data_IF_021604448428
#
_entry.id   IF_021604448428
#
_cell.length_a   1.000
_cell.length_b   1.000
_cell.length_c   1.000
_cell.angle_alpha   90.00
_cell.angle_beta   90.00
_cell.angle_gamma   90.00
#
_symmetry.space_group_name_H-M   'P 1'
#
loop_
_entity.id
_entity.type
_entity.pdbx_description
1 polymer ?
#
# COMPACT_ATOMS: atom_id res chain seq x y z
N UNK A 1 34.66 -10.13 31.65
CA UNK A 1 33.75 -11.34 30.79
C UNK A 1 33.24 -10.65 29.99
N UNK A 2 33.35 -10.41 28.79
CA UNK A 2 32.12 -10.27 27.50
C UNK A 2 31.18 -11.64 27.32
N UNK A 3 30.12 -11.75 27.11
CA UNK A 3 29.71 -12.72 26.03
C UNK A 3 28.22 -12.13 25.76
N UNK A 4 28.28 -11.72 24.34
CA UNK A 4 26.97 -11.23 23.76
C UNK A 4 26.29 -12.69 23.28
N UNK A 5 24.68 -12.47 23.38
CA UNK A 5 23.80 -13.58 22.66
C UNK A 5 23.02 -13.09 21.99
N UNK A 6 23.17 -13.62 20.93
CA UNK A 6 21.63 -13.51 20.18
C UNK A 6 21.41 -12.28 19.32
N UNK A 7 22.38 -11.70 18.21
CA UNK A 7 21.60 -11.36 17.31
C UNK A 7 21.28 -12.75 16.32
N UNK A 8 19.72 -12.72 15.89
CA UNK A 8 19.20 -13.72 15.25
C UNK A 8 19.71 -13.17 13.81
N UNK A 9 20.50 -13.07 13.13
CA UNK A 9 20.54 -13.02 11.78
C UNK A 9 20.01 -14.02 11.07
N UNK A 10 18.09 -14.07 10.90
CA UNK A 10 18.10 -14.82 10.00
C UNK A 10 18.40 -14.24 8.83
N UNK A 11 19.04 -14.17 8.27
CA UNK A 11 19.24 -14.30 6.34
C UNK A 11 17.99 -14.74 6.38
N UNK A 12 16.86 -14.52 5.85
CA UNK A 12 15.78 -14.88 4.90
C UNK A 12 16.11 -14.07 3.64
N UNK A 13 15.89 -14.41 2.85
CA UNK A 13 16.07 -13.76 1.51
C UNK A 13 14.67 -13.50 1.64
N UNK A 14 13.99 -12.29 1.30
CA UNK A 14 12.52 -11.34 1.37
C UNK A 14 12.03 -12.11 0.33
N UNK A 15 11.72 -13.15 -0.28
CA UNK A 15 11.09 -13.80 -1.15
C UNK A 15 9.30 -13.41 -1.39
N UNK A 16 9.27 -12.85 -2.10
CA UNK A 16 7.97 -12.41 -2.12
C UNK A 16 7.92 -10.51 -2.32
N UNK A 17 6.55 -9.96 -2.81
CA UNK A 17 6.22 -8.63 -3.34
C UNK A 17 6.03 -8.40 -1.44
N UNK A 18 6.77 -7.00 -1.36
CA UNK A 18 6.10 -6.16 0.24
C UNK A 18 6.02 -5.02 -0.83
N UNK A 19 4.62 -4.38 -0.25
CA UNK A 19 3.66 -3.63 -0.20
C UNK A 19 3.57 -2.60 0.54
N UNK A 20 3.42 -1.34 0.88
CA UNK A 20 2.88 -0.59 2.13
C UNK A 20 2.44 0.87 1.08
N UNK A 21 1.20 1.42 2.10
CA UNK A 21 0.22 1.87 1.86
C UNK A 21 0.63 3.20 2.46
N UNK A 22 1.29 4.59 1.11
CA UNK A 22 1.43 5.69 1.68
C UNK A 22 0.30 6.85 1.64
N UNK A 23 -0.12 7.27 2.67
CA UNK A 23 -1.18 8.21 2.67
C UNK A 23 -0.66 9.55 2.04
N UNK A 24 -0.63 9.76 1.74
CA UNK A 24 -0.27 11.38 0.32
C UNK A 24 -1.41 12.27 0.61
N UNK A 25 -2.43 12.66 1.31
CA UNK A 25 -3.18 13.41 1.60
C UNK A 25 -2.95 14.05 2.87
N UNK A 26 -3.31 14.97 3.29
CA UNK A 26 -3.78 15.74 4.67
C UNK A 26 -4.95 15.25 5.71
N UNK A 27 -5.44 13.81 4.91
CA UNK A 27 -6.68 13.36 5.98
C UNK A 27 -6.05 12.36 6.18
N UNK A 28 -7.10 11.70 7.25
CA UNK A 28 -6.61 10.42 7.78
C UNK A 28 -7.78 9.30 7.36
N UNK A 29 -6.53 8.51 6.22
CA UNK A 29 -7.34 7.24 5.76
C UNK A 29 -7.89 6.19 6.57
N UNK A 30 -9.08 5.79 6.55
CA UNK A 30 -9.46 4.73 7.37
C UNK A 30 -9.42 3.60 6.44
N UNK A 31 -9.69 1.79 7.52
CA UNK A 31 -10.04 1.12 7.10
C UNK A 31 -9.33 1.22 5.06
N UNK A 32 -8.14 0.98 4.91
CA UNK A 32 -7.17 0.80 3.88
C UNK A 32 -7.24 -0.43 3.98
N UNK A 33 -7.99 -0.78 2.69
CA UNK A 33 -7.79 -2.32 1.46
C UNK A 33 -7.21 -1.88 0.52
N UNK A 34 -5.90 -2.73 -0.11
CA UNK A 34 -5.89 -2.54 -1.32
C UNK A 34 -5.99 -4.13 -1.63
N UNK A 35 -6.53 -4.34 -3.52
CA UNK A 35 -6.72 -5.50 -3.87
C UNK A 35 -5.56 -5.44 -5.17
N UNK A 36 -4.25 -6.41 -4.70
CA UNK A 36 -4.19 -6.11 -6.02
C UNK A 36 -3.40 -7.67 -6.26
N UNK A 37 -2.87 -8.29 -7.62
CA UNK A 37 -3.02 -9.52 -8.16
C UNK A 37 -4.62 -10.17 -8.01
N UNK A 38 -4.42 -11.67 -7.04
CA UNK A 38 -6.11 -12.12 -6.56
C UNK A 38 -6.22 -12.11 -5.22
N UNK A 39 -5.62 -11.30 -4.48
CA UNK A 39 -5.27 -10.84 -2.92
C UNK A 39 -5.55 -9.39 -2.59
N UNK A 40 -6.76 -9.69 -1.38
CA UNK A 40 -6.87 -8.62 -0.37
C UNK A 40 -5.61 -8.10 0.38
N UNK A 41 -5.23 -7.00 0.80
CA UNK A 41 -4.42 -6.58 1.92
C UNK A 41 -5.30 -5.70 2.49
N UNK A 42 -5.22 -5.88 3.92
CA UNK A 42 -5.88 -4.79 4.32
C UNK A 42 -4.54 -4.05 5.54
N UNK A 43 -4.68 -2.98 5.61
CA UNK A 43 -3.15 -1.54 5.91
C UNK A 43 -4.27 -0.91 7.12
N UNK A 44 -5.43 -1.02 7.17
CA UNK A 44 -5.78 -0.31 8.71
C UNK A 44 -5.88 1.04 8.05
N UNK A 45 -5.66 1.81 9.64
CA UNK A 45 -5.58 3.44 9.52
C UNK A 45 -4.43 4.25 9.22
N UNK A 46 -4.49 4.83 7.97
CA UNK A 46 -2.85 5.89 8.07
C UNK A 46 -3.11 7.38 8.30
N UNK A 47 -2.57 7.72 9.26
CA UNK A 47 -2.49 9.28 9.63
C UNK A 47 -1.95 9.81 8.17
N UNK A 48 -2.18 11.04 8.12
CA UNK A 48 -1.80 12.37 7.41
C UNK A 48 -0.14 12.29 6.92
N UNK A 49 0.17 11.79 5.70
CA UNK A 49 1.45 12.00 5.43
C UNK A 49 2.53 11.15 6.25
N UNK A 50 1.62 9.93 6.45
CA UNK A 50 2.39 8.48 6.60
C UNK A 50 2.24 7.10 6.09
N UNK A 51 3.02 6.09 6.29
CA UNK A 51 3.12 5.02 6.19
C UNK A 51 2.72 3.95 6.84
N UNK A 52 1.94 3.08 5.79
CA UNK A 52 1.63 1.98 6.43
C UNK A 52 2.68 1.09 7.01
N UNK A 53 2.33 0.09 7.97
CA UNK A 53 3.45 -1.04 7.66
C UNK A 53 3.39 -1.81 6.32
N UNK A 54 4.78 -2.41 6.24
CA UNK A 54 4.05 -3.47 4.49
C UNK A 54 3.42 -4.78 4.85
N UNK A 55 2.84 -5.08 4.13
CA UNK A 55 1.94 -6.44 3.63
C UNK A 55 2.63 -7.12 2.58
N UNK A 56 2.81 -8.67 2.74
CA UNK A 56 3.46 -9.51 2.40
C UNK A 56 2.24 -10.02 1.04
N UNK A 57 2.81 -10.23 -0.54
CA UNK A 57 1.75 -10.39 -1.40
C UNK A 57 2.93 -11.59 -1.93
N UNK A 58 2.14 -12.44 -2.46
CA UNK A 58 3.00 -14.05 -3.72
C UNK A 58 3.13 -12.81 -5.10
N UNK A 59 2.02 -12.17 -5.43
CA UNK A 59 2.02 -11.54 -6.52
C UNK A 59 1.28 -10.31 -6.65
N UNK A 60 1.95 -9.06 -6.86
CA UNK A 60 1.41 -7.86 -6.84
C UNK A 60 1.71 -7.13 -8.41
N UNK A 61 0.96 -6.21 -8.57
CA UNK A 61 1.12 -5.32 -9.85
C UNK A 61 1.46 -3.67 -9.27
N UNK A 62 2.01 -3.09 -10.34
CA UNK A 62 1.95 -1.71 -10.50
C UNK A 62 0.89 -0.63 -10.47
N UNK A 63 -0.06 -1.06 -10.91
CA UNK A 63 -1.44 -0.49 -10.19
C UNK A 63 -2.52 -1.62 -9.29
N UNK A 64 -3.16 -0.81 -8.70
CA UNK A 64 -4.25 -1.91 -7.79
C UNK A 64 -5.37 -0.94 -7.47
N UNK A 65 -6.35 -1.80 -7.29
CA UNK A 65 -7.48 -1.52 -6.41
C UNK A 65 -7.74 -0.81 -5.08
N UNK A 66 -8.21 0.51 -4.58
CA UNK A 66 -7.95 0.76 -3.16
C UNK A 66 -9.29 1.28 -2.80
N UNK A 67 -9.67 0.86 -1.79
CA UNK A 67 -11.00 0.95 -1.06
C UNK A 67 -10.50 1.61 0.60
N UNK A 68 -11.22 2.37 1.06
CA UNK A 68 -10.90 3.45 2.12
C UNK A 68 -11.93 3.93 2.48
N UNK A 69 -12.04 4.96 3.20
CA UNK A 69 -13.04 5.93 4.00
C UNK A 69 -12.61 7.05 4.68
N UNK A 70 -13.00 8.12 4.66
CA UNK A 70 -12.26 9.49 5.30
C UNK A 70 -13.58 10.02 5.67
N UNK A 71 -13.81 10.50 7.36
CA UNK A 71 -14.77 10.33 7.89
C UNK A 71 -15.82 9.73 7.73
N UNK A 72 -15.81 8.61 7.71
CA UNK A 72 -17.03 7.68 7.49
C UNK A 72 -17.70 7.51 6.08
N UNK A 73 -16.91 8.02 4.72
CA UNK A 73 -17.49 8.41 3.85
C UNK A 73 -16.78 7.65 2.61
N UNK A 74 -17.04 6.32 1.50
CA UNK A 74 -16.30 5.40 1.17
C UNK A 74 -15.53 6.57 -0.12
N UNK A 75 -14.54 5.79 -0.12
CA UNK A 75 -13.55 6.05 -1.57
C UNK A 75 -13.17 5.22 -2.11
N UNK A 76 -12.98 5.10 -3.36
CA UNK A 76 -12.52 3.93 -4.19
C UNK A 76 -11.69 4.04 -5.63
N UNK A 77 -10.61 3.88 -5.76
CA UNK A 77 -10.22 3.30 -6.98
C UNK A 77 -10.06 2.19 -7.88
N UNK A 78 -10.49 1.99 -8.90
CA UNK A 78 -10.45 1.24 -9.44
C UNK A 78 -9.89 1.44 -10.55
N UNK A 79 -8.67 0.65 -11.40
CA UNK A 79 -8.11 0.89 -12.45
C UNK A 79 -8.52 0.26 -14.05
N UNK A 80 -9.02 1.09 -15.01
CA UNK A 80 -9.87 1.29 -16.00
C UNK A 80 -9.01 -0.15 -16.97
N UNK A 81 -8.14 -0.60 -17.36
CA UNK A 81 -7.51 -1.52 -18.40
C UNK A 81 -6.14 -1.98 -17.04
N UNK A 82 -6.44 -3.27 -16.95
CA UNK A 82 -4.90 -4.13 -16.48
C UNK A 82 -4.60 -5.43 -17.33
N UNK A 83 -4.91 -4.87 -18.63
CA UNK A 83 -4.48 -6.22 -19.78
C UNK A 83 -3.08 -5.60 -20.36
N UNK A 84 -2.39 -6.74 -19.63
CA UNK A 84 -0.85 -7.23 -20.11
C UNK A 84 0.07 -6.86 -19.15
N UNK A 85 -0.41 -6.35 -18.06
CA UNK A 85 0.64 -6.31 -16.72
C UNK A 85 1.35 -7.67 -16.20
N UNK A 86 2.75 -7.11 -16.25
CA UNK A 86 3.97 -8.30 -15.48
C UNK A 86 4.11 -8.15 -13.90
N UNK A 87 3.20 -9.45 -13.41
CA UNK A 87 3.68 -9.10 -12.00
C UNK A 87 5.26 -8.27 -11.65
N UNK A 88 5.13 -7.78 -10.26
CA UNK A 88 6.01 -7.30 -9.83
C UNK A 88 7.34 -8.57 -9.43
N UNK A 89 8.56 -7.75 -9.21
CA UNK A 89 9.51 -9.00 -8.59
C UNK A 89 9.18 -9.10 -7.29
N UNK A 90 10.36 -9.84 -6.82
CA UNK A 90 10.49 -9.59 -5.42
C UNK A 90 11.32 -8.38 -5.15
N UNK A 91 10.66 -7.83 -3.39
CA UNK A 91 10.95 -6.59 -2.90
C UNK A 91 9.94 -5.37 -2.44
N UNK A 92 10.49 -4.67 -1.99
CA UNK A 92 9.81 -3.60 -1.44
C UNK A 92 9.43 -2.21 -2.44
N UNK A 93 7.75 -2.31 -2.25
CA UNK A 93 7.40 -0.97 -3.35
C UNK A 93 6.17 -0.47 -1.96
N UNK A 94 5.92 1.04 -2.55
CA UNK A 94 5.29 1.63 -2.23
C UNK A 94 4.15 2.25 -2.85
N UNK A 95 2.66 2.14 -2.12
CA UNK A 95 1.48 2.72 -3.32
C UNK A 95 1.54 4.09 -2.52
N UNK A 96 1.27 5.21 -3.21
CA UNK A 96 0.98 6.39 -2.75
C UNK A 96 -0.28 6.90 -2.96
N UNK A 97 -1.43 6.93 -2.20
CA UNK A 97 -2.54 7.26 -2.58
C UNK A 97 -2.50 8.35 -1.98
N UNK A 98 -3.23 9.59 -3.09
CA UNK A 98 -3.54 11.00 -2.97
C UNK A 98 -5.12 10.70 -2.97
N UNK A 99 -5.42 12.75 -2.73
CA UNK A 99 -6.93 13.16 -3.37
C UNK A 99 -6.91 13.99 -4.43
N UNK A 100 -7.52 13.65 -5.89
CA UNK A 100 -7.28 14.87 -6.70
C UNK A 100 -8.07 16.18 -6.10
N UNK A 101 -8.72 16.03 -4.68
CA UNK A 101 -9.26 17.90 -4.77
C UNK A 101 -8.90 17.30 -2.75
N UNK A 102 -8.87 18.95 -2.26
CA UNK A 102 -9.40 18.70 -1.14
C UNK A 102 -10.45 19.05 -0.23
N UNK A 103 -11.57 19.05 -1.56
CA UNK A 103 -13.31 18.70 -1.21
C UNK A 103 -13.69 17.39 -1.50
N UNK A 104 -13.58 17.12 -0.12
CA UNK A 104 -14.24 15.79 -0.08
C UNK A 104 -15.52 15.40 -0.89
N UNK A 105 -16.34 16.19 -1.02
CA UNK A 105 -17.48 15.80 -2.18
C UNK A 105 -17.29 15.96 -3.83
N UNK A 106 -16.04 16.09 -4.55
CA UNK A 106 -15.34 16.37 -5.58
C UNK A 106 -14.23 15.36 -5.69
N UNK A 107 -13.95 15.03 -4.46
CA UNK A 107 -12.06 14.39 -4.42
C UNK A 107 -12.50 12.57 -4.84
N UNK A 108 -11.37 12.21 -5.69
CA UNK A 108 -11.04 10.83 -6.16
C UNK A 108 -9.92 10.34 -5.86
N UNK A 109 -9.33 9.44 -5.48
CA UNK A 109 -8.50 9.13 -5.28
C UNK A 109 -7.23 8.49 -6.45
N UNK A 110 -6.00 9.69 -6.27
CA UNK A 110 -4.76 9.08 -6.89
C UNK A 110 -4.13 8.36 -7.06
N UNK A 111 -3.44 7.59 -7.70
CA UNK A 111 -2.51 6.38 -7.19
C UNK A 111 -1.18 6.84 -7.83
N UNK A 112 0.03 6.73 -7.12
CA UNK A 112 1.29 6.43 -8.30
C UNK A 112 2.02 5.43 -7.39
N UNK A 113 2.44 4.48 -8.15
CA UNK A 113 3.44 3.35 -7.71
C UNK A 113 4.88 3.65 -7.39
N UNK A 114 5.90 3.41 -6.25
CA UNK A 114 7.14 3.95 -6.09
C UNK A 114 7.72 2.55 -6.07
N UNK A 115 9.07 2.29 -6.38
CA UNK A 115 9.84 1.08 -6.24
C UNK A 115 11.05 1.83 -4.83
N UNK A 116 10.78 1.43 -3.82
CA UNK A 116 11.54 1.57 -2.57
C UNK A 116 13.10 1.47 -2.95
#
# INVERSE_FOLDING_TARGET
MSAFFGCDAVDGENNGVFIRVRNNSDLTFQQVTVITGNREGFFGEIEPRQNSDYVKFDHAFRYASVFLRIDGKPLQLIPNDYTGETPLRDGFYTYRVGLSSANLSDASLTFEFVRD
#
